data_IF_321214871444
#
_entry.id   IF_321214871444
#
_cell.length_a   1.000
_cell.length_b   1.000
_cell.length_c   1.000
_cell.angle_alpha   90.00
_cell.angle_beta   90.00
_cell.angle_gamma   90.00
#
_symmetry.space_group_name_H-M   'P 1'
#
loop_
_entity.id
_entity.type
_entity.pdbx_description
1 polymer ?
#
# COMPACT_ATOMS: atom_id res chain seq x y z
N UNK A 1 -34.12 -24.62 -6.48
CA UNK A 1 -32.73 -23.15 -5.78
C UNK A 1 -33.12 -22.19 -6.96
N UNK A 2 -33.03 -21.18 -6.00
CA UNK A 2 -33.02 -20.08 -6.84
C UNK A 2 -32.09 -19.80 -7.52
N UNK A 3 -31.64 -19.56 -8.99
CA UNK A 3 -30.43 -19.35 -9.26
C UNK A 3 -30.09 -17.00 -9.02
N UNK A 4 -28.81 -17.69 -8.83
CA UNK A 4 -28.09 -16.30 -8.31
C UNK A 4 -28.09 -15.73 -9.24
N UNK A 5 -28.31 -13.82 -8.52
CA UNK A 5 -28.62 -13.04 -9.42
C UNK A 5 -26.70 -12.46 -9.72
N UNK A 6 -26.02 -12.91 -10.74
CA UNK A 6 -24.52 -12.46 -10.81
C UNK A 6 -24.93 -10.92 -11.30
N UNK A 7 -25.65 -10.24 -11.47
CA UNK A 7 -25.60 -9.00 -11.96
C UNK A 7 -25.70 -8.52 -10.55
N UNK A 8 -26.60 -8.45 -10.16
CA UNK A 8 -26.91 -7.76 -8.20
C UNK A 8 -25.41 -7.78 -7.68
N UNK A 9 -25.02 -8.93 -8.00
CA UNK A 9 -23.91 -9.35 -6.90
C UNK A 9 -22.79 -8.52 -7.73
N UNK A 10 -22.51 -8.26 -9.24
CA UNK A 10 -21.79 -7.61 -9.72
C UNK A 10 -21.73 -5.87 -9.26
N UNK A 11 -23.19 -5.64 -9.39
CA UNK A 11 -23.28 -4.24 -8.49
C UNK A 11 -23.11 -3.93 -7.30
N UNK A 12 -23.45 -4.83 -6.85
CA UNK A 12 -23.12 -4.70 -5.61
C UNK A 12 -21.48 -4.42 -4.79
N UNK A 13 -20.33 -4.92 -5.60
CA UNK A 13 -19.27 -5.38 -5.35
C UNK A 13 -19.05 -4.35 -6.01
N UNK A 14 -19.57 -3.50 -7.11
CA UNK A 14 -19.16 -2.33 -7.80
C UNK A 14 -19.21 -1.01 -6.53
N UNK A 15 -20.35 -1.13 -6.02
CA UNK A 15 -20.85 -0.07 -4.67
C UNK A 15 -19.26 -0.21 -4.02
N UNK A 16 -19.43 -1.61 -3.18
CA UNK A 16 -18.32 -1.84 -2.40
C UNK A 16 -16.93 -0.85 -2.63
N UNK A 17 -16.49 -1.23 -3.95
CA UNK A 17 -14.99 -0.86 -4.45
C UNK A 17 -15.23 1.04 -4.47
N UNK A 18 -16.23 1.31 -5.08
CA UNK A 18 -16.41 2.93 -5.08
C UNK A 18 -16.45 3.56 -3.54
N UNK A 19 -16.93 2.98 -2.64
CA UNK A 19 -16.94 2.95 -1.06
C UNK A 19 -15.48 3.24 -0.83
N UNK A 20 -14.73 1.99 -0.92
CA UNK A 20 -13.29 1.60 -0.82
C UNK A 20 -12.49 2.68 -1.27
N UNK A 21 -12.47 3.31 -2.56
CA UNK A 21 -12.30 3.95 -3.58
C UNK A 21 -11.80 5.38 -2.70
N UNK A 22 -13.47 5.62 -2.18
CA UNK A 22 -13.74 7.16 -1.53
C UNK A 22 -12.66 7.38 -0.22
N UNK A 23 -12.93 5.89 0.53
CA UNK A 23 -12.21 6.20 1.86
C UNK A 23 -10.64 6.09 1.93
N UNK A 24 -10.31 5.40 0.84
CA UNK A 24 -8.74 5.65 0.33
C UNK A 24 -8.31 7.29 0.08
N UNK A 25 -9.17 7.75 -0.63
CA UNK A 25 -8.87 8.94 -0.93
C UNK A 25 -8.95 9.91 0.24
N UNK A 26 -9.68 9.55 1.53
CA UNK A 26 -9.53 10.30 3.06
C UNK A 26 -8.28 10.34 3.66
N UNK A 27 -8.05 8.77 3.29
CA UNK A 27 -6.54 8.16 3.93
C UNK A 27 -5.81 8.68 3.16
N UNK A 28 -5.62 9.44 1.69
CA UNK A 28 -4.50 10.02 0.95
C UNK A 28 -3.84 10.90 1.62
N UNK A 29 -5.55 12.36 1.94
CA UNK A 29 -5.79 13.56 2.63
C UNK A 29 -4.97 13.37 3.92
N UNK A 30 -5.10 12.48 4.70
CA UNK A 30 -4.50 12.21 5.90
C UNK A 30 -2.97 12.56 6.47
N UNK A 31 -2.55 11.56 5.02
CA UNK A 31 -0.92 10.88 4.94
C UNK A 31 -0.52 12.32 4.35
N UNK A 32 -0.96 12.87 3.45
CA UNK A 32 -0.31 14.09 2.76
C UNK A 32 -0.42 15.05 3.88
N UNK A 33 -0.94 15.29 4.96
CA UNK A 33 -0.99 16.38 5.80
C UNK A 33 0.29 16.32 6.57
N UNK A 34 0.60 15.15 6.55
CA UNK A 34 1.78 14.65 7.55
C UNK A 34 3.51 14.91 6.48
N UNK A 35 3.17 14.99 5.28
CA UNK A 35 4.11 14.88 4.22
C UNK A 35 4.60 13.61 3.84
N UNK A 36 3.46 12.83 3.79
CA UNK A 36 3.63 11.44 3.44
C UNK A 36 2.99 11.54 2.09
N UNK A 37 3.36 11.10 0.64
CA UNK A 37 2.48 11.04 -0.31
C UNK A 37 2.34 9.36 -0.87
N UNK A 38 1.22 9.60 -1.08
CA UNK A 38 0.87 7.96 -1.16
C UNK A 38 0.64 8.03 -2.86
N UNK A 39 0.84 6.91 -3.75
CA UNK A 39 0.52 6.82 -4.91
C UNK A 39 -1.25 6.68 -5.48
N UNK A 40 -1.50 6.84 -6.51
CA UNK A 40 -2.61 7.06 -7.07
C UNK A 40 -3.31 5.89 -6.39
N UNK A 41 -4.91 6.14 -6.17
CA UNK A 41 -5.59 5.03 -5.66
C UNK A 41 -5.49 3.74 -6.77
N UNK A 42 -5.51 3.77 -8.00
CA UNK A 42 -5.73 2.47 -8.35
C UNK A 42 -3.95 1.77 -8.22
N UNK A 43 -2.82 2.50 -7.49
CA UNK A 43 -1.60 2.18 -7.30
C UNK A 43 -1.06 1.88 -5.49
N UNK A 44 -2.24 2.36 -5.22
CA UNK A 44 -2.18 2.24 -3.70
C UNK A 44 -1.98 0.96 -2.74
N UNK A 45 -3.23 0.30 -3.36
CA UNK A 45 -2.90 -1.42 -2.94
C UNK A 45 -2.95 -2.21 -4.02
N UNK A 46 -1.70 -3.48 -3.53
CA UNK A 46 -1.68 -4.35 -4.48
C UNK A 46 -2.17 -5.50 -3.62
N UNK A 47 -3.11 -5.99 -4.44
CA UNK A 47 -4.14 -7.49 -3.89
C UNK A 47 -3.37 -8.51 -4.05
N UNK A 48 -2.48 -8.61 -5.24
CA UNK A 48 -2.01 -9.54 -5.60
C UNK A 48 -0.82 -9.86 -4.87
N UNK A 49 -0.10 -9.24 -3.65
CA UNK A 49 0.92 -9.96 -2.94
C UNK A 49 0.50 -10.14 -1.84
N UNK A 50 -1.01 -10.25 -1.51
CA UNK A 50 -1.23 -10.14 -0.05
C UNK A 50 -1.58 -12.03 -0.07
N UNK A 51 -1.83 -12.74 -1.08
CA UNK A 51 -1.51 -14.24 -1.65
C UNK A 51 -0.22 -14.74 -1.83
N UNK A 52 0.65 -14.50 -1.64
CA UNK A 52 1.97 -14.55 -2.09
C UNK A 52 2.82 -14.33 -1.02
N UNK A 53 2.82 -13.27 0.02
CA UNK A 53 3.42 -13.75 0.74
C UNK A 53 3.06 -13.47 2.52
N UNK A 54 1.74 -13.88 2.35
CA UNK A 54 0.95 -13.84 3.90
C UNK A 54 0.71 -12.60 4.81
N UNK A 55 1.76 -11.44 4.25
CA UNK A 55 1.31 -10.12 4.78
C UNK A 55 0.59 -9.17 4.89
N UNK A 56 0.34 -8.05 5.35
CA UNK A 56 -0.68 -7.60 4.76
C UNK A 56 -1.02 -6.98 3.87
N UNK A 57 -1.83 -6.17 3.82
CA UNK A 57 -1.80 -5.41 2.32
C UNK A 57 -0.93 -4.25 1.81
N UNK A 58 -0.22 -4.22 0.80
CA UNK A 58 1.03 -3.49 0.77
C UNK A 58 -0.15 -2.26 -0.13
N UNK A 59 0.91 -1.00 0.80
CA UNK A 59 0.18 0.29 0.33
C UNK A 59 1.99 1.29 -0.34
N UNK A 60 1.73 1.47 -2.00
CA UNK A 60 3.02 2.41 -2.10
C UNK A 60 2.90 3.31 -2.25
N UNK A 61 4.24 4.15 -1.11
CA UNK A 61 4.32 5.61 -1.11
C UNK A 61 5.16 5.93 -2.45
N UNK A 62 4.73 6.89 -2.63
CA UNK A 62 5.56 7.77 -3.89
C UNK A 62 6.32 8.73 -3.11
N UNK A 63 5.84 9.25 -2.12
CA UNK A 63 7.25 10.12 -1.13
C UNK A 63 6.95 10.11 0.22
N UNK A 64 7.96 10.48 0.99
CA UNK A 64 7.66 10.33 2.29
C UNK A 64 8.30 9.50 3.38
N UNK A 65 8.66 8.46 2.70
CA UNK A 65 8.87 7.26 3.83
C UNK A 65 10.14 7.36 4.80
N UNK A 66 10.26 8.56 5.10
CA UNK A 66 11.62 8.99 6.07
C UNK A 66 11.20 9.22 7.14
N UNK A 67 9.99 10.51 6.40
CA UNK A 67 8.95 11.28 7.30
C UNK A 67 8.44 10.37 8.86
N UNK A 68 7.69 9.12 7.41
CA UNK A 68 6.88 8.53 8.21
C UNK A 68 7.48 7.60 9.13
N UNK A 69 8.60 6.81 8.91
CA UNK A 69 9.51 6.37 9.89
C UNK A 69 9.64 7.33 11.02
N UNK A 70 9.75 8.81 11.12
CA UNK A 70 10.52 9.29 12.07
C UNK A 70 9.37 9.49 12.69
N UNK A 71 7.69 9.54 12.24
CA UNK A 71 6.90 10.07 12.84
C UNK A 71 5.64 9.05 13.71
N UNK A 72 6.50 7.63 13.42
CA UNK A 72 5.80 6.16 14.15
C UNK A 72 7.34 5.36 15.12
N UNK A 73 8.46 6.20 14.84
CA UNK A 73 9.49 5.58 15.60
C UNK A 73 9.85 4.44 15.48
N UNK A 74 9.61 3.92 13.54
CA UNK A 74 10.06 2.90 13.29
C UNK A 74 11.27 3.03 12.46
N UNK A 75 11.95 2.18 11.76
CA UNK A 75 12.88 1.96 10.95
C UNK A 75 12.59 1.14 9.78
N UNK A 76 11.89 1.58 8.77
CA UNK A 76 12.34 0.78 7.48
C UNK A 76 13.26 -0.20 7.20
N UNK A 77 12.95 -1.50 6.21
CA UNK A 77 13.61 -2.31 5.76
C UNK A 77 13.86 -2.26 4.53
N UNK A 78 15.03 -3.08 3.80
CA UNK A 78 14.96 -3.58 2.63
C UNK A 78 14.83 -4.93 2.29
N UNK A 79 14.36 -6.05 1.79
CA UNK A 79 14.26 -7.20 1.16
C UNK A 79 15.32 -7.78 0.47
N UNK A 80 15.99 -8.96 0.69
CA UNK A 80 16.78 -9.46 -0.11
C UNK A 80 16.56 -9.78 -1.47
N UNK A 81 17.21 -9.50 -2.59
CA UNK A 81 16.80 -10.07 -3.53
C UNK A 81 17.15 -11.59 -3.53
N UNK A 82 15.46 -12.48 -4.03
CA UNK A 82 15.58 -13.86 -4.15
C UNK A 82 16.85 -14.36 -4.97
N UNK A 83 17.21 -13.66 -5.99
CA UNK A 83 18.39 -14.32 -6.91
C UNK A 83 20.07 -14.25 -6.41
N UNK A 84 20.22 -13.01 -5.80
CA UNK A 84 21.42 -12.78 -5.33
C UNK A 84 21.66 -12.91 -3.90
N UNK A 85 20.54 -12.80 -2.89
CA UNK A 85 20.70 -13.06 -1.53
C UNK A 85 21.34 -11.83 -0.78
N UNK A 86 20.98 -10.32 -1.70
CA UNK A 86 21.88 -9.38 -1.16
C UNK A 86 20.75 -8.41 -1.11
N UNK A 87 20.33 -7.95 -0.30
CA UNK A 87 19.88 -6.47 -0.13
C UNK A 87 19.06 -5.38 -1.31
N UNK A 88 17.77 -5.53 -1.36
CA UNK A 88 17.63 -4.55 -2.88
C UNK A 88 17.09 -3.65 -1.64
N UNK A 89 18.04 -2.52 -2.38
CA UNK A 89 17.64 -0.93 -1.75
C UNK A 89 16.88 -0.17 -2.62
N UNK A 90 16.55 -0.54 -3.88
CA UNK A 90 15.33 0.13 -4.46
C UNK A 90 14.26 -0.16 -3.87
N UNK A 91 13.60 -0.97 -3.27
CA UNK A 91 12.53 -0.28 -2.43
C UNK A 91 12.47 -0.57 -1.26
N UNK A 92 12.16 0.18 -0.42
CA UNK A 92 11.90 0.41 0.89
C UNK A 92 10.87 -0.12 1.43
N UNK A 93 10.29 -0.42 2.94
CA UNK A 93 9.30 -1.18 2.96
C UNK A 93 9.25 -0.64 4.43
N UNK A 94 8.37 -0.77 5.46
CA UNK A 94 7.97 0.07 6.51
C UNK A 94 6.37 -0.56 6.97
N UNK A 95 6.77 -1.57 8.02
CA UNK A 95 5.74 -1.92 8.55
C UNK A 95 4.95 -1.68 9.76
N UNK A 96 3.52 -1.08 9.57
CA UNK A 96 2.81 -0.48 10.67
C UNK A 96 1.39 -0.59 10.42
N UNK A 97 0.32 -1.12 11.99
CA UNK A 97 -1.11 -0.98 12.25
C UNK A 97 -1.35 -2.40 10.96
N UNK A 98 -0.35 -3.29 11.11
CA UNK A 98 -0.64 -4.74 9.94
C UNK A 98 -0.71 -4.14 8.17
N UNK A 99 -0.35 -3.13 8.13
CA UNK A 99 0.24 -2.56 6.58
C UNK A 99 0.98 -2.95 6.37
N UNK A 100 1.63 -3.16 5.09
CA UNK A 100 3.33 -2.61 4.89
C UNK A 100 3.45 -2.03 3.50
N UNK A 101 4.00 -0.22 3.83
CA UNK A 101 4.12 0.65 3.24
C UNK A 101 5.69 0.26 2.38
N UNK A 102 5.12 0.65 1.04
CA UNK A 102 6.86 0.78 0.30
C UNK A 102 6.78 1.80 -0.53
N UNK A 103 8.06 1.93 -0.72
CA UNK A 103 8.41 3.12 -1.36
C UNK A 103 9.32 2.70 -2.61
N UNK A 104 9.42 3.01 -4.04
CA UNK A 104 9.83 2.50 -4.61
C UNK A 104 11.12 3.81 -5.20
N UNK A 105 12.39 3.45 -5.13
CA UNK A 105 13.56 4.05 -5.73
C UNK A 105 14.47 4.93 -4.56
N UNK A 106 15.53 4.99 -4.17
CA UNK A 106 16.02 6.28 -3.51
C UNK A 106 15.38 7.37 -3.22
N UNK A 107 14.75 7.18 -1.73
CA UNK A 107 14.45 8.89 -1.33
C UNK A 107 15.57 9.54 -1.98
N UNK A 108 15.21 10.93 -2.53
CA UNK A 108 15.60 11.98 -2.79
C UNK A 108 15.90 12.97 -1.71
N UNK A 109 17.21 12.50 -0.66
CA UNK A 109 17.40 13.84 0.38
C UNK A 109 17.98 14.86 0.22
N UNK A 110 16.96 15.76 0.18
CA UNK A 110 17.16 17.44 0.04
C UNK A 110 18.40 17.93 0.86
#
# INVERSE_FOLDING_TARGET
MADIDKKALIDEGCNLLNEAIAEMRKAQELFKKCGIELCDIVDIVDISDIKSWGCGTNIQIFSGISKFEKIIGASGYFRNDYITGKPNTSRKYLDYKNLVFLQLGKEKTN
#
